data_IF_065588189835
#
_entry.id   IF_065588189835
#
_cell.length_a   1.000
_cell.length_b   1.000
_cell.length_c   1.000
_cell.angle_alpha   90.00
_cell.angle_beta   90.00
_cell.angle_gamma   90.00
#
_symmetry.space_group_name_H-M   'P 1'
#
loop_
_entity.id
_entity.type
_entity.pdbx_description
1 polymer ?
#
# COMPACT_ATOMS: atom_id res chain seq x y z
N UNK A 1 8.74 -33.71 -8.19
CA UNK A 1 8.24 -32.82 -7.51
C UNK A 1 8.10 -31.56 -8.24
N UNK A 2 6.55 -31.35 -8.71
CA UNK A 2 6.24 -30.49 -9.68
C UNK A 2 5.42 -29.03 -8.89
N UNK A 3 6.26 -28.28 -8.97
CA UNK A 3 5.56 -27.10 -8.17
C UNK A 3 4.50 -26.33 -9.23
N UNK A 4 3.21 -26.38 -8.79
CA UNK A 4 1.78 -25.87 -9.92
C UNK A 4 1.64 -24.42 -9.06
N UNK A 5 2.75 -23.90 -8.92
CA UNK A 5 2.48 -22.53 -8.64
C UNK A 5 2.00 -21.69 -10.01
N UNK A 6 0.74 -21.82 -10.07
CA UNK A 6 -0.16 -20.73 -11.48
C UNK A 6 0.61 -19.22 -10.85
N UNK A 7 0.82 -19.06 -11.45
CA UNK A 7 1.32 -17.42 -11.81
C UNK A 7 0.64 -16.72 -12.30
N UNK A 8 -0.18 -15.91 -11.12
CA UNK A 8 -1.58 -14.88 -12.10
C UNK A 8 -0.83 -13.35 -12.30
N UNK A 9 -0.96 -12.94 -13.33
CA UNK A 9 -0.23 -11.86 -14.19
C UNK A 9 -1.57 -10.71 -13.58
N UNK A 10 -1.59 -9.65 -13.51
CA UNK A 10 -2.86 -8.69 -13.35
C UNK A 10 -1.77 -7.45 -13.59
N UNK A 11 -2.62 -6.25 -14.82
CA UNK A 11 -1.75 -5.03 -14.92
C UNK A 11 -2.85 -4.14 -14.69
N UNK A 12 -2.68 -3.26 -13.82
CA UNK A 12 -3.24 -1.77 -13.69
C UNK A 12 -2.35 -1.07 -13.90
N UNK A 13 -2.63 0.19 -14.92
CA UNK A 13 -1.65 0.78 -15.43
C UNK A 13 -1.77 2.19 -14.29
N UNK A 14 -0.19 2.64 -13.84
CA UNK A 14 -0.65 4.10 -13.16
C UNK A 14 0.38 4.24 -13.79
N UNK A 15 0.26 6.03 -14.97
CA UNK A 15 1.25 6.50 -15.27
C UNK A 15 2.57 7.04 -14.96
N UNK A 16 3.80 6.98 -15.09
CA UNK A 16 4.74 7.33 -14.42
C UNK A 16 4.94 8.92 -13.66
N UNK A 17 5.19 8.49 -12.25
CA UNK A 17 4.91 10.05 -12.03
C UNK A 17 3.92 10.59 -11.57
N UNK A 18 2.82 10.07 -11.78
CA UNK A 18 1.25 10.25 -11.40
C UNK A 18 0.61 9.47 -10.90
N UNK A 19 -0.50 9.85 -10.55
CA UNK A 19 -1.59 8.90 -9.48
C UNK A 19 -2.97 8.73 -10.66
N UNK A 20 -3.65 7.70 -10.46
CA UNK A 20 -5.11 7.31 -10.54
C UNK A 20 -6.06 7.68 -9.62
N UNK A 21 -7.20 7.81 -10.16
CA UNK A 21 -8.36 8.13 -9.12
C UNK A 21 -8.44 7.52 -7.73
N UNK A 22 -9.13 7.75 -7.24
CA UNK A 22 -9.47 6.93 -5.82
C UNK A 22 -10.41 5.49 -5.91
N UNK A 23 -11.03 5.19 -6.95
CA UNK A 23 -11.85 4.07 -7.34
C UNK A 23 -10.54 3.12 -7.98
N UNK A 24 -9.67 3.82 -9.29
CA UNK A 24 -9.30 2.91 -9.58
C UNK A 24 -7.81 2.41 -8.82
N UNK A 25 -7.33 3.03 -7.22
CA UNK A 25 -6.70 2.40 -5.96
C UNK A 25 -7.71 1.64 -5.43
N UNK A 26 -8.65 1.84 -5.30
CA UNK A 26 -9.99 1.13 -4.58
C UNK A 26 -9.78 -0.49 -5.51
N UNK A 27 -9.70 -0.35 -6.76
CA UNK A 27 -9.68 -1.56 -7.34
C UNK A 27 -8.59 -2.56 -7.29
N UNK A 28 -6.91 -1.99 -7.23
CA UNK A 28 -5.75 -2.31 -6.97
C UNK A 28 -6.04 -3.08 -5.59
N UNK A 29 -6.52 -2.33 -4.71
CA UNK A 29 -6.75 -3.24 -3.63
C UNK A 29 -7.35 -4.03 -2.85
N UNK A 30 -9.06 -4.12 -3.83
CA UNK A 30 -9.40 -5.02 -3.61
C UNK A 30 -9.16 -6.40 -4.33
N UNK A 31 -8.38 -6.36 -5.02
CA UNK A 31 -7.36 -7.19 -5.79
C UNK A 31 -6.43 -7.71 -5.47
N UNK A 32 -5.77 -6.80 -4.56
CA UNK A 32 -4.71 -7.51 -3.70
C UNK A 32 -5.53 -8.41 -2.35
N UNK A 33 -6.75 -7.55 -1.41
CA UNK A 33 -6.99 -8.26 -0.89
C UNK A 33 -7.39 -9.60 -0.93
N UNK A 34 -8.32 -9.61 -2.35
CA UNK A 34 -8.56 -11.07 -2.70
C UNK A 34 -7.61 -12.12 -2.90
N UNK A 35 -6.64 -11.65 -3.02
CA UNK A 35 -5.42 -12.49 -3.78
C UNK A 35 -4.72 -13.38 -2.50
N UNK A 36 -4.22 -12.19 -1.56
CA UNK A 36 -4.01 -12.40 0.22
C UNK A 36 -5.19 -13.10 1.39
N UNK A 37 -6.23 -12.87 1.03
CA UNK A 37 -7.28 -13.67 1.47
C UNK A 37 -7.90 -15.25 0.98
N UNK A 38 -7.12 -15.41 -0.04
CA UNK A 38 -6.47 -16.98 -0.78
C UNK A 38 -5.40 -17.80 -0.50
N UNK A 39 -4.86 -16.85 0.33
CA UNK A 39 -3.75 -17.81 0.41
C UNK A 39 -2.20 -17.03 -0.27
N UNK A 40 -2.65 -16.43 -0.95
CA UNK A 40 -1.03 -16.54 -2.17
C UNK A 40 -0.36 -15.42 -1.29
N UNK A 41 0.95 -15.55 -2.02
CA UNK A 41 1.77 -14.26 -2.23
C UNK A 41 1.70 -13.08 -3.50
N UNK A 42 1.34 -11.99 -2.86
CA UNK A 42 1.49 -10.96 -4.27
C UNK A 42 2.90 -10.28 -3.92
N UNK A 43 3.18 -10.11 -5.22
CA UNK A 43 4.36 -9.62 -6.11
C UNK A 43 3.72 -8.18 -6.80
N UNK A 44 4.49 -7.22 -5.86
CA UNK A 44 3.96 -5.89 -6.41
C UNK A 44 5.02 -5.11 -7.28
N UNK A 45 5.14 -4.47 -8.29
CA UNK A 45 6.56 -3.63 -9.17
C UNK A 45 5.98 -2.48 -9.82
N UNK A 46 6.61 -2.13 -10.09
CA UNK A 46 6.94 -0.50 -11.08
C UNK A 46 8.28 -0.94 -11.42
N UNK A 47 8.28 0.21 -12.43
CA UNK A 47 10.26 0.54 -13.14
C UNK A 47 10.78 0.45 -11.89
N UNK A 48 10.77 1.38 -11.24
CA UNK A 48 11.98 1.70 -9.56
C UNK A 48 11.36 1.16 -8.22
N UNK A 49 10.25 0.71 -8.05
CA UNK A 49 9.75 0.21 -6.80
C UNK A 49 9.55 1.16 -6.14
N UNK A 50 9.75 2.71 -6.00
CA UNK A 50 9.54 3.82 -5.14
C UNK A 50 8.33 4.78 -5.60
N UNK A 51 7.77 4.61 -6.25
CA UNK A 51 6.85 6.13 -6.65
C UNK A 51 5.87 4.75 -6.49
N UNK A 52 5.05 4.23 -7.78
CA UNK A 52 3.89 3.41 -7.73
C UNK A 52 3.67 2.38 -6.92
N UNK A 53 4.26 1.56 -6.89
CA UNK A 53 5.00 0.68 -5.63
C UNK A 53 4.32 1.23 -4.52
N UNK A 54 5.10 2.20 -4.07
CA UNK A 54 4.93 2.36 -2.51
C UNK A 54 3.65 3.56 -1.76
N UNK A 55 2.96 4.23 -3.06
CA UNK A 55 2.19 4.42 -3.13
C UNK A 55 0.66 3.81 -3.27
N UNK A 56 1.00 2.51 -4.01
CA UNK A 56 -0.46 1.73 -3.80
C UNK A 56 0.02 0.35 -2.23
N UNK A 57 1.53 0.08 -1.93
CA UNK A 57 1.01 -0.05 -1.08
C UNK A 57 0.99 0.90 0.77
N UNK A 58 1.52 2.50 0.27
CA UNK A 58 1.28 2.71 1.06
C UNK A 58 -0.91 3.21 1.47
N UNK A 59 -1.29 3.27 0.48
CA UNK A 59 -2.83 3.24 0.44
C UNK A 59 -3.20 1.79 1.32
N UNK A 60 -2.42 0.60 1.06
CA UNK A 60 -2.68 -0.63 1.72
C UNK A 60 -2.38 -0.50 2.99
N UNK A 61 -1.88 0.04 3.58
CA UNK A 61 -1.16 0.19 5.13
C UNK A 61 -2.04 1.67 5.65
N UNK A 62 -2.76 2.00 5.31
CA UNK A 62 -3.76 3.39 5.58
C UNK A 62 -5.27 2.71 5.71
N UNK A 63 -5.52 1.40 4.64
CA UNK A 63 -6.78 0.76 5.04
C UNK A 63 -6.02 -0.11 6.09
N UNK A 64 -5.52 -0.70 6.30
CA UNK A 64 -4.93 -1.55 8.00
C UNK A 64 -4.39 -0.48 9.10
N UNK A 65 -5.34 0.63 8.97
CA UNK A 65 -5.43 1.46 10.07
C UNK A 65 -4.41 2.55 10.16
N UNK A 66 -3.14 2.56 9.62
CA UNK A 66 -2.27 3.27 9.90
C UNK A 66 -2.23 4.73 9.22
N UNK A 67 -2.16 6.22 10.21
CA UNK A 67 -1.98 7.39 9.59
C UNK A 67 -0.85 7.51 8.41
N UNK A 68 -0.68 8.74 7.78
CA UNK A 68 -0.15 9.29 6.76
C UNK A 68 1.90 9.12 7.47
N UNK A 69 1.46 9.41 8.69
CA UNK A 69 3.14 9.39 9.25
C UNK A 69 4.22 8.04 9.17
N UNK A 70 3.22 7.56 10.11
CA UNK A 70 3.06 5.96 10.15
C UNK A 70 3.49 5.34 9.08
N UNK A 71 2.75 5.47 7.86
CA UNK A 71 2.86 4.85 6.66
C UNK A 71 4.21 5.13 6.16
N UNK A 72 4.63 6.88 6.21
CA UNK A 72 5.65 6.77 5.70
C UNK A 72 6.68 6.33 6.16
N UNK A 73 6.67 6.03 7.18
CA UNK A 73 7.69 5.32 8.66
C UNK A 73 8.02 3.96 7.86
N UNK A 74 6.80 3.32 7.87
CA UNK A 74 6.24 1.66 7.67
C UNK A 74 7.37 1.80 5.97
N UNK A 75 6.85 2.64 5.38
CA UNK A 75 7.29 2.56 3.81
C UNK A 75 8.56 2.37 3.70
N UNK A 76 9.41 3.52 4.47
CA UNK A 76 10.95 3.55 4.49
C UNK A 76 11.61 1.83 5.01
N UNK A 77 10.95 1.74 6.55
CA UNK A 77 11.16 -0.25 7.05
C UNK A 77 11.01 -0.95 6.00
N UNK A 78 10.21 -0.95 5.45
CA UNK A 78 10.20 -2.55 3.91
C UNK A 78 11.46 -2.13 3.40
N UNK A 79 11.81 -1.22 2.82
CA UNK A 79 12.42 -0.78 1.85
C UNK A 79 14.13 -0.40 2.77
N UNK A 80 13.98 -0.60 3.65
CA UNK A 80 15.60 -0.07 4.10
C UNK A 80 16.68 -0.95 3.61
N UNK A 81 16.70 -2.15 3.50
CA UNK A 81 17.22 -3.62 2.42
C UNK A 81 17.40 -2.94 1.34
N UNK A 82 16.50 -2.41 0.55
CA UNK A 82 16.82 -2.19 -0.51
C UNK A 82 17.94 -1.27 -0.81
N UNK A 83 18.60 -1.63 -2.49
CA UNK A 83 19.40 -0.49 -3.25
C UNK A 83 19.27 0.88 -3.10
N UNK A 84 17.60 1.03 -2.96
CA UNK A 84 17.47 2.35 -3.27
C UNK A 84 16.43 2.52 -2.03
N UNK A 85 17.00 2.27 -0.81
CA UNK A 85 16.42 2.67 0.69
C UNK A 85 16.85 4.17 0.73
N UNK A 86 17.62 4.92 0.43
CA UNK A 86 18.08 6.19 0.34
C UNK A 86 17.41 7.35 -0.25
N UNK A 87 16.08 6.93 -0.79
CA UNK A 87 15.44 7.99 -1.68
C UNK A 87 14.25 7.60 -1.17
N UNK A 88 13.92 9.37 -1.10
CA UNK A 88 12.30 9.69 -0.70
C UNK A 88 11.36 8.34 -1.01
N UNK A 89 10.53 8.08 -0.55
CA UNK A 89 8.90 7.25 -0.38
C UNK A 89 7.56 8.06 -0.28
N UNK A 90 7.14 8.23 -1.07
CA UNK A 90 6.86 8.07 -2.43
C UNK A 90 7.48 8.98 -3.29
N UNK A 91 7.62 8.81 -4.28
CA UNK A 91 8.37 9.40 -5.33
C UNK A 91 7.84 10.73 -5.73
N UNK A 92 7.10 11.37 -6.18
CA UNK A 92 5.81 11.84 -6.56
C UNK A 92 5.47 13.27 -5.44
N UNK A 93 5.01 14.34 -5.09
CA UNK A 93 3.99 15.06 -4.34
C UNK A 93 2.76 14.88 -4.68
N UNK A 94 2.28 14.42 -5.85
CA UNK A 94 1.07 14.16 -5.80
C UNK A 94 0.81 12.81 -5.21
N UNK A 95 2.00 11.43 -5.74
CA UNK A 95 1.88 9.89 -4.30
C UNK A 95 1.44 10.55 -3.27
N UNK A 96 2.49 11.80 -2.45
CA UNK A 96 2.08 11.92 -1.04
C UNK A 96 0.47 12.55 -0.98
N UNK A 97 -0.40 13.42 -1.42
CA UNK A 97 -1.23 13.90 -2.00
C UNK A 97 -2.45 12.60 -1.54
N UNK A 98 -2.00 11.71 -2.54
CA UNK A 98 -2.89 10.50 -2.42
C UNK A 98 -3.04 9.75 -1.21
N UNK A 99 -2.21 9.86 -0.24
CA UNK A 99 -1.61 9.20 0.70
C UNK A 99 -2.52 10.08 1.59
N UNK A 100 -1.84 11.20 2.34
CA UNK A 100 -2.52 11.88 3.47
C UNK A 100 -4.55 11.89 2.93
N UNK A 101 -4.95 12.15 1.55
CA UNK A 101 -6.00 12.38 1.03
C UNK A 101 -6.89 11.15 1.99
N UNK A 102 -6.49 9.42 1.06
CA UNK A 102 -6.68 8.19 1.98
C UNK A 102 -6.62 8.56 3.56
N UNK A 103 -5.95 8.79 3.99
CA UNK A 103 -5.62 9.01 5.70
C UNK A 103 -6.80 9.53 6.43
N UNK A 104 -6.57 10.66 5.75
CA UNK A 104 -8.09 11.34 6.31
C UNK A 104 -9.29 11.30 5.68
N UNK A 105 -9.69 10.25 4.82
CA UNK A 105 -10.83 9.71 5.12
C UNK A 105 -10.78 8.36 5.10
N UNK A 106 -10.24 8.29 5.60
CA UNK A 106 -10.06 6.39 6.73
C UNK A 106 -10.39 7.05 8.18
N UNK A 107 -9.69 8.24 8.41
CA UNK A 107 -9.92 8.54 9.68
C UNK A 107 -11.17 9.21 9.73
N UNK A 108 -11.94 9.86 8.74
CA UNK A 108 -13.72 10.12 9.08
C UNK A 108 -14.42 9.21 9.12
N UNK A 109 -13.91 7.55 8.18
CA UNK A 109 -14.83 6.43 8.12
C UNK A 109 -14.63 5.76 9.55
N UNK A 110 -13.56 6.10 10.37
CA UNK A 110 -13.38 5.34 11.47
C UNK A 110 -13.45 6.07 12.81
N UNK A 111 -14.46 7.20 12.53
CA UNK A 111 -14.96 8.20 13.20
C UNK A 111 -16.55 8.14 13.13
N UNK A 112 -17.58 6.91 13.98
CA UNK A 112 -18.78 7.72 14.03
C UNK A 112 -18.88 8.01 15.27
N UNK A 113 -19.70 8.83 15.35
CA UNK A 113 -20.25 9.80 16.41
C UNK A 113 -19.84 8.59 18.08
N UNK A 114 -19.32 9.28 18.79
CA UNK A 114 -19.25 9.07 20.36
C UNK A 114 -17.68 7.76 20.19
N UNK A 115 -16.76 8.28 20.26
CA UNK A 115 -15.29 7.91 21.60
C UNK A 115 -15.37 7.02 21.65
N UNK A 116 -14.09 6.14 21.09
CA UNK A 116 -13.07 5.54 21.52
C UNK A 116 -11.52 5.70 21.28
N UNK A 117 -10.52 5.24 22.60
CA UNK A 117 -9.65 5.68 22.65
C UNK A 117 -8.60 4.96 21.93
N UNK A 118 -7.17 5.38 21.65
CA UNK A 118 -6.01 4.80 21.09
C UNK A 118 -5.73 3.64 21.86
N UNK A 119 -5.77 2.51 21.55
CA UNK A 119 -4.27 1.39 21.51
C UNK A 119 -4.88 0.05 20.69
N UNK A 120 -4.76 -0.50 19.56
CA UNK A 120 -4.15 -1.54 19.03
C UNK A 120 -3.67 -1.26 17.43
N UNK A 121 -2.51 -1.42 17.32
CA UNK A 121 -1.86 -1.82 15.70
C UNK A 121 -1.53 -2.97 15.60
N UNK A 122 -2.76 -3.86 14.81
CA UNK A 122 -1.90 -5.87 14.90
C UNK A 122 -0.81 -5.74 13.89
N UNK A 123 0.27 -6.08 14.69
CA UNK A 123 1.55 -6.78 14.44
C UNK A 123 1.57 -8.13 13.31
N UNK A 124 0.09 -8.52 12.61
CA UNK A 124 -0.03 -9.37 11.79
C UNK A 124 -0.57 -9.10 10.58
N UNK A 125 -0.26 -7.79 10.28
CA UNK A 125 -0.54 -7.49 8.57
C UNK A 125 0.36 -8.30 7.78
N UNK A 126 -0.19 -9.09 7.11
CA UNK A 126 0.63 -9.47 5.68
C UNK A 126 0.94 -8.74 4.69
N UNK A 127 1.88 -7.86 4.42
CA UNK A 127 2.37 -7.26 3.69
C UNK A 127 2.71 -7.74 2.05
N UNK A 128 2.80 -7.23 0.99
CA UNK A 128 2.75 -7.81 -0.43
C UNK A 128 4.50 -7.88 -0.27
N UNK A 129 5.16 -8.61 -0.95
CA UNK A 129 6.76 -8.48 -1.24
C UNK A 129 7.13 -7.21 -2.25
N UNK A 130 7.80 -6.37 -1.50
CA UNK A 130 8.44 -5.53 -2.48
C UNK A 130 9.97 -5.64 -3.09
N UNK A 131 10.80 -6.21 -3.76
CA UNK A 131 12.12 -6.62 -4.37
C UNK A 131 12.37 -5.41 -5.74
#
# INVERSE_FOLDING_TARGET
MTWPHEEIFHRYPIPDNHVIDDAGYDDILARLRSELNSGRTVYLHCWGGRGRTSTVVGCWLIEQGLDYDATIARLKELRCNTRNSHVSVPESRSQHEVLRRRANLFRRKMQPASEIRATDVPNDVRIPTIR
#
